data_IF_509524380765
#
_entry.id   IF_509524380765
#
_cell.length_a   1.000
_cell.length_b   1.000
_cell.length_c   1.000
_cell.angle_alpha   90.00
_cell.angle_beta   90.00
_cell.angle_gamma   90.00
#
_symmetry.space_group_name_H-M   'P 1'
#
loop_
_entity.id
_entity.type
_entity.pdbx_description
1 polymer ?
#
# COMPACT_ATOMS: atom_id res chain seq x y z
N UNK A 1 3.72 4.67 6.09
CA UNK A 1 4.29 3.42 5.64
C UNK A 1 5.29 2.71 6.33
N UNK A 2 4.85 1.58 6.79
CA UNK A 2 6.13 0.62 7.90
C UNK A 2 6.47 0.05 7.65
N UNK A 3 7.09 -0.27 6.30
CA UNK A 3 7.83 -1.59 5.84
C UNK A 3 9.45 -1.38 6.47
N UNK A 4 9.47 0.17 6.09
CA UNK A 4 11.09 0.62 6.41
C UNK A 4 11.44 0.39 7.74
N UNK A 5 10.52 -0.87 8.35
CA UNK A 5 11.09 -1.39 9.80
C UNK A 5 11.07 -3.09 9.92
N UNK A 6 11.47 -3.62 8.62
CA UNK A 6 10.89 -5.16 9.00
C UNK A 6 12.21 -5.98 9.19
N UNK A 7 13.76 -5.76 10.01
CA UNK A 7 14.73 -6.33 10.09
C UNK A 7 14.95 -5.44 11.09
N UNK A 8 14.67 -6.10 12.71
CA UNK A 8 15.51 -6.13 13.95
C UNK A 8 15.19 -7.33 14.74
N UNK A 9 14.54 -8.45 14.75
CA UNK A 9 13.81 -9.08 15.92
C UNK A 9 14.67 -10.47 15.90
N UNK A 10 15.55 -11.07 14.65
CA UNK A 10 15.78 -12.31 14.11
C UNK A 10 17.09 -12.43 14.92
N UNK A 11 17.33 -12.20 15.53
CA UNK A 11 19.04 -12.82 16.39
C UNK A 11 18.71 -13.57 17.99
N UNK A 12 17.80 -14.38 17.93
CA UNK A 12 17.95 -14.93 19.00
C UNK A 12 19.18 -16.40 19.77
N UNK A 13 19.68 -16.62 20.74
CA UNK A 13 20.81 -16.59 21.44
C UNK A 13 21.31 -18.14 20.57
N UNK A 14 22.36 -18.32 19.72
CA UNK A 14 23.36 -19.44 19.71
C UNK A 14 24.37 -18.70 19.78
N UNK A 15 25.41 -19.66 20.19
CA UNK A 15 26.65 -19.20 20.91
C UNK A 15 27.88 -19.69 19.72
N UNK A 16 28.65 -18.85 19.71
CA UNK A 16 30.10 -18.69 19.73
C UNK A 16 31.26 -17.84 19.13
N UNK A 17 32.21 -17.45 19.79
CA UNK A 17 33.22 -16.61 19.80
C UNK A 17 33.83 -16.17 18.33
N UNK A 18 34.05 -14.83 18.30
CA UNK A 18 34.96 -14.18 18.19
C UNK A 18 35.02 -12.65 17.27
N UNK A 19 35.33 -11.81 18.29
CA UNK A 19 35.32 -10.48 18.30
C UNK A 19 35.41 -9.60 16.30
N UNK A 20 34.94 -8.73 16.75
CA UNK A 20 34.87 -7.81 15.09
C UNK A 20 33.42 -6.55 14.72
N UNK A 21 33.88 -5.60 14.95
CA UNK A 21 33.38 -4.28 14.66
C UNK A 21 32.04 -4.45 13.47
N UNK A 22 30.91 -4.37 13.85
CA UNK A 22 29.94 -3.31 12.91
C UNK A 22 28.45 -4.41 12.59
N UNK A 23 27.71 -3.53 13.20
CA UNK A 23 26.46 -4.34 13.03
C UNK A 23 25.37 -3.72 14.24
N UNK A 24 25.59 -2.80 15.31
CA UNK A 24 24.82 -2.80 16.27
C UNK A 24 23.95 -1.07 16.59
N UNK A 25 24.13 -0.72 15.52
CA UNK A 25 23.52 1.27 15.12
C UNK A 25 21.95 1.10 14.43
N UNK A 26 22.09 0.65 13.40
CA UNK A 26 20.66 0.87 12.53
C UNK A 26 19.79 0.34 13.35
N UNK A 27 19.38 -1.11 13.93
CA UNK A 27 18.77 -1.87 15.04
C UNK A 27 18.41 -1.07 15.88
N UNK A 28 19.06 -0.11 16.77
CA UNK A 28 18.80 0.81 17.90
C UNK A 28 17.81 1.74 17.47
N UNK A 29 18.46 2.42 16.50
CA UNK A 29 17.79 3.45 15.94
C UNK A 29 16.15 3.20 15.48
N UNK A 30 16.19 1.80 14.66
CA UNK A 30 15.01 1.72 14.21
C UNK A 30 13.74 1.06 15.76
N UNK A 31 14.15 0.50 16.50
CA UNK A 31 14.06 0.50 17.52
C UNK A 31 13.19 1.92 18.71
N UNK A 32 14.13 2.60 18.50
CA UNK A 32 13.99 4.02 19.03
C UNK A 32 12.36 4.69 18.31
N UNK A 33 12.53 4.51 17.22
CA UNK A 33 11.85 5.16 16.04
C UNK A 33 10.43 4.40 16.51
N UNK A 34 10.79 3.36 16.55
CA UNK A 34 9.08 2.62 16.61
C UNK A 34 8.60 2.93 17.95
N UNK A 35 9.49 2.85 19.10
CA UNK A 35 8.81 2.64 20.36
C UNK A 35 8.46 4.41 20.54
N UNK A 36 9.26 5.33 19.91
CA UNK A 36 8.79 7.11 19.63
C UNK A 36 7.89 7.12 18.87
N UNK A 37 7.23 6.11 17.98
CA UNK A 37 5.75 6.17 17.32
C UNK A 37 4.79 5.29 18.21
N UNK A 38 5.02 4.91 18.87
CA UNK A 38 4.12 4.05 19.28
C UNK A 38 3.49 5.27 21.13
N UNK A 39 4.69 5.47 21.69
CA UNK A 39 4.63 6.34 22.54
C UNK A 39 3.60 7.67 22.35
N UNK A 40 3.92 8.06 20.81
CA UNK A 40 3.15 8.97 19.85
C UNK A 40 1.68 8.65 20.22
N UNK A 41 0.99 7.66 19.37
CA UNK A 41 -0.07 7.38 19.31
C UNK A 41 -0.64 6.67 20.25
N UNK A 42 -0.10 6.10 21.63
CA UNK A 42 -0.57 6.41 23.27
C UNK A 42 -0.85 7.73 23.81
N UNK A 43 -0.32 8.59 23.29
CA UNK A 43 -0.33 9.60 24.01
C UNK A 43 -1.79 10.71 23.33
N UNK A 44 -2.61 10.00 22.03
CA UNK A 44 -3.33 10.66 21.58
C UNK A 44 -4.77 9.79 22.14
N UNK A 45 -5.66 11.08 22.73
CA UNK A 45 -6.87 10.48 23.47
C UNK A 45 -7.45 9.78 22.13
N UNK A 46 -8.33 9.42 22.96
CA UNK A 46 -9.70 8.56 21.35
C UNK A 46 -10.55 10.19 21.25
N UNK A 47 -10.75 10.86 21.63
CA UNK A 47 -11.83 12.17 21.27
C UNK A 47 -11.20 12.84 20.65
N UNK A 48 -9.32 12.59 20.15
CA UNK A 48 -8.48 13.45 19.72
C UNK A 48 -9.56 13.78 17.56
N UNK A 49 -10.36 12.81 17.39
CA UNK A 49 -10.75 12.76 15.92
C UNK A 49 -9.75 12.02 15.41
N UNK A 50 -8.59 11.67 15.51
CA UNK A 50 -7.45 11.41 14.31
C UNK A 50 -7.73 9.71 14.58
N UNK A 51 -7.18 9.50 13.44
CA UNK A 51 -7.62 8.04 13.03
C UNK A 51 -6.28 7.53 12.35
N UNK A 52 -5.18 7.04 13.13
CA UNK A 52 -3.96 6.42 12.35
C UNK A 52 -4.39 5.55 11.11
N UNK A 53 -3.86 5.42 10.19
CA UNK A 53 -4.15 4.39 9.15
C UNK A 53 -2.43 4.22 8.60
N UNK A 54 -1.79 2.79 8.70
CA UNK A 54 -0.68 2.13 8.27
C UNK A 54 -0.87 1.56 6.81
N UNK A 55 0.17 1.44 6.49
CA UNK A 55 0.69 0.03 5.51
C UNK A 55 1.54 -0.42 5.80
N UNK A 56 1.58 -1.97 5.20
CA UNK A 56 3.16 -2.79 5.36
C UNK A 56 2.34 -3.71 4.06
N UNK A 57 3.83 -4.20 3.45
CA UNK A 57 3.85 -5.45 2.91
C UNK A 57 4.24 -6.56 3.16
N UNK A 58 4.83 -6.60 4.14
CA UNK A 58 5.36 -7.55 5.52
C UNK A 58 4.55 -7.75 6.86
N UNK A 59 3.20 -7.90 6.99
CA UNK A 59 2.72 -8.05 8.10
C UNK A 59 3.33 -9.14 8.92
N UNK A 60 4.08 -10.36 8.55
CA UNK A 60 5.22 -10.82 8.80
C UNK A 60 6.07 -10.20 9.94
N UNK A 61 6.51 -9.19 9.41
CA UNK A 61 8.08 -8.42 10.31
C UNK A 61 7.40 -7.86 11.25
N UNK A 62 6.47 -7.29 11.57
CA UNK A 62 6.01 -6.45 12.39
C UNK A 62 5.57 -6.60 14.34
N UNK A 63 6.14 -5.50 14.73
CA UNK A 63 6.44 -6.14 15.77
C UNK A 63 4.54 -6.34 16.46
N UNK A 64 4.48 -7.45 17.31
CA UNK A 64 3.24 -7.41 17.93
C UNK A 64 2.57 -6.57 18.83
N UNK A 65 3.55 -5.48 19.41
CA UNK A 65 3.16 -4.62 20.13
C UNK A 65 1.89 -3.16 19.31
N UNK A 66 2.64 -3.22 17.88
CA UNK A 66 1.80 -2.56 17.30
C UNK A 66 0.45 -2.68 17.50
N UNK A 67 0.05 -4.49 17.22
CA UNK A 67 -1.46 -4.77 17.36
C UNK A 67 -2.23 -5.01 18.13
N UNK A 68 -1.68 -4.21 19.35
CA UNK A 68 -2.44 -4.39 20.50
C UNK A 68 -3.86 -3.34 20.42
N UNK A 69 -4.58 -3.57 21.66
CA UNK A 69 -5.44 -3.14 21.81
C UNK A 69 -5.43 -1.53 21.84
N UNK A 70 -6.14 -0.36 21.56
CA UNK A 70 -5.74 0.81 21.00
C UNK A 70 -4.69 1.50 20.46
N UNK A 71 -3.91 0.48 19.69
CA UNK A 71 -3.33 1.10 18.76
C UNK A 71 -3.53 0.71 17.32
N UNK A 72 -2.41 -0.56 16.69
CA UNK A 72 -3.69 -0.68 14.96
C UNK A 72 -3.91 -1.89 15.65
N UNK A 73 -5.95 -1.72 15.92
CA UNK A 73 -6.58 -2.79 16.66
C UNK A 73 -7.49 -3.23 15.34
N UNK A 74 -7.37 -2.92 14.09
CA UNK A 74 -7.85 -3.12 13.18
C UNK A 74 -6.85 -3.49 11.47
N UNK A 75 -7.13 -4.73 11.34
CA UNK A 75 -6.63 -5.27 9.77
C UNK A 75 -7.64 -5.30 9.00
N UNK A 76 -7.05 -5.04 7.72
CA UNK A 76 -7.96 -4.82 6.60
C UNK A 76 -6.81 -5.53 5.99
N UNK A 77 -7.09 -6.67 5.11
CA UNK A 77 -6.25 -7.65 3.98
C UNK A 77 -6.63 -7.03 2.34
N UNK A 78 -5.00 -6.41 1.88
CA UNK A 78 -5.35 -6.74 0.46
C UNK A 78 -5.01 -7.56 -0.49
N UNK A 79 -5.70 -8.35 -1.19
CA UNK A 79 -5.34 -9.73 -1.92
C UNK A 79 -4.84 -9.40 -3.45
N UNK A 80 -4.25 -9.81 -4.13
CA UNK A 80 -3.94 -9.76 -5.69
C UNK A 80 -5.24 -9.77 -6.17
N UNK A 81 -5.63 -9.41 -6.92
CA UNK A 81 -6.99 -9.57 -7.84
C UNK A 81 -6.91 -10.55 -8.93
N UNK A 82 -7.93 -11.20 -9.04
CA UNK A 82 -8.53 -12.35 -9.87
C UNK A 82 -8.30 -11.68 -11.36
N UNK A 83 -8.57 -12.87 -12.08
CA UNK A 83 -8.78 -12.50 -13.60
C UNK A 83 -9.84 -11.29 -14.23
N UNK A 84 -11.12 -11.32 -13.44
CA UNK A 84 -12.01 -10.67 -14.65
C UNK A 84 -11.42 -9.46 -13.75
N UNK A 85 -10.98 -9.08 -12.69
CA UNK A 85 -10.73 -7.71 -11.88
C UNK A 85 -9.54 -7.23 -12.58
N UNK A 86 -8.73 -8.34 -12.92
CA UNK A 86 -7.23 -7.51 -13.67
C UNK A 86 -7.64 -7.28 -15.42
N UNK A 87 -8.85 -7.88 -16.00
CA UNK A 87 -9.22 -7.10 -17.19
C UNK A 87 -9.79 -6.06 -16.65
N UNK A 88 -10.65 -6.10 -16.48
CA UNK A 88 -11.31 -4.25 -15.83
C UNK A 88 -9.74 -3.00 -15.59
N UNK A 89 -8.96 -3.58 -14.58
CA UNK A 89 -8.12 -2.74 -14.13
C UNK A 89 -7.31 -2.19 -15.84
N UNK A 90 -6.94 -3.64 -16.75
CA UNK A 90 -6.37 -3.61 -18.07
C UNK A 90 -7.20 -2.37 -18.84
N UNK A 91 -8.65 -2.58 -19.05
CA UNK A 91 -9.35 -1.80 -19.91
C UNK A 91 -8.95 -0.28 -19.01
N UNK A 92 -9.23 0.11 -17.98
CA UNK A 92 -8.93 1.58 -17.53
C UNK A 92 -7.71 1.99 -17.54
N UNK A 93 -6.34 1.23 -17.63
CA UNK A 93 -5.37 1.67 -17.62
C UNK A 93 -5.17 2.03 -18.93
N UNK A 94 -5.63 1.03 -20.08
CA UNK A 94 -5.58 1.06 -21.74
C UNK A 94 -6.78 2.32 -22.05
N UNK A 95 -7.48 3.00 -21.28
CA UNK A 95 -8.50 3.96 -21.79
C UNK A 95 -7.68 5.30 -22.32
N UNK A 96 -6.71 5.85 -21.74
CA UNK A 96 -6.03 7.17 -22.61
C UNK A 96 -5.11 6.54 -23.37
N UNK A 97 -4.32 5.30 -23.71
CA UNK A 97 -3.82 5.05 -24.70
C UNK A 97 -4.13 4.61 -25.79
N UNK A 98 -3.24 5.21 -27.37
CA UNK A 98 -3.23 5.03 -28.54
C UNK A 98 -3.16 3.76 -28.97
N UNK A 99 -3.25 3.02 -29.37
CA UNK A 99 -3.19 1.39 -30.13
C UNK A 99 -2.91 1.46 -31.73
N UNK A 100 -2.15 0.83 -32.47
CA UNK A 100 -2.25 0.67 -33.55
C UNK A 100 -3.28 -0.66 -34.26
N UNK A 101 -4.88 -0.17 -34.58
CA UNK A 101 -5.62 -0.60 -34.93
C UNK A 101 -6.83 -1.09 -33.46
N UNK A 102 -7.26 -2.39 -33.52
CA UNK A 102 -7.96 -2.34 -32.27
C UNK A 102 -7.47 -2.96 -31.27
N UNK A 103 -8.36 -2.17 -30.22
CA UNK A 103 -7.80 -2.58 -28.62
C UNK A 103 -7.26 -4.09 -28.35
N UNK A 104 -6.57 -4.28 -27.91
CA UNK A 104 -5.97 -5.88 -27.26
C UNK A 104 -6.73 -6.45 -26.72
N UNK A 105 -7.23 -7.50 -27.04
CA UNK A 105 -7.79 -8.78 -25.93
C UNK A 105 -7.32 -8.87 -24.47
N UNK A 106 -8.12 -7.71 -23.71
CA UNK A 106 -7.88 -7.66 -22.33
C UNK A 106 -8.28 -8.87 -21.27
N UNK A 107 -9.17 -9.90 -22.04
CA UNK A 107 -9.43 -10.97 -21.07
C UNK A 107 -8.75 -11.82 -21.50
N UNK A 108 -7.66 -12.08 -22.54
CA UNK A 108 -6.73 -12.79 -22.79
C UNK A 108 -5.29 -12.53 -22.07
N UNK A 109 -5.18 -10.96 -22.02
CA UNK A 109 -3.88 -10.41 -21.11
C UNK A 109 -4.16 -10.53 -19.62
N UNK A 110 -5.61 -10.81 -19.46
CA UNK A 110 -5.61 -10.76 -18.00
C UNK A 110 -5.39 -12.33 -17.71
N UNK A 111 -5.70 -13.57 -18.08
CA UNK A 111 -5.57 -15.03 -18.32
C UNK A 111 -3.91 -14.92 -18.63
N UNK A 112 -2.99 -14.11 -19.10
CA UNK A 112 -1.73 -14.01 -19.12
C UNK A 112 -0.84 -13.68 -18.17
N UNK A 113 -1.25 -12.69 -17.03
CA UNK A 113 -0.89 -11.85 -15.81
C UNK A 113 -1.20 -12.34 -14.46
N UNK A 114 -1.20 -13.91 -14.44
CA UNK A 114 -1.84 -14.17 -12.85
C UNK A 114 -0.34 -13.52 -12.03
N UNK A 115 -1.06 -13.08 -10.81
CA UNK A 115 -0.69 -11.98 -9.86
C UNK A 115 0.02 -11.42 -9.73
N UNK A 116 -0.31 -10.15 -10.80
CA UNK A 116 0.10 -9.37 -11.21
C UNK A 116 -0.70 -8.38 -10.41
N UNK A 117 -0.53 -7.65 -9.80
CA UNK A 117 -0.99 -6.20 -8.73
C UNK A 117 -1.52 -5.03 -9.84
N UNK A 118 -2.46 -4.24 -9.70
CA UNK A 118 -2.82 -2.99 -10.41
C UNK A 118 -1.42 -1.99 -11.16
N UNK A 119 -0.41 -2.06 -9.79
CA UNK A 119 0.95 -1.28 -10.25
C UNK A 119 1.31 -2.00 -11.47
N UNK A 120 1.59 -3.23 -11.43
CA UNK A 120 1.96 -4.03 -12.80
C UNK A 120 1.23 -3.67 -13.78
N UNK A 121 0.09 -3.90 -13.92
CA UNK A 121 -0.79 -3.78 -15.09
C UNK A 121 -0.72 -2.31 -15.59
N UNK A 122 -0.65 -1.31 -14.80
CA UNK A 122 -0.13 0.00 -15.21
C UNK A 122 1.49 0.01 -15.76
N UNK A 123 2.29 -0.79 -14.85
CA UNK A 123 3.66 -0.72 -15.87
C UNK A 123 3.62 -1.56 -16.79
N UNK A 124 2.69 -2.41 -17.33
CA UNK A 124 3.07 -3.36 -18.25
C UNK A 124 2.28 -2.26 -19.62
N UNK A 125 1.32 -1.41 -19.56
CA UNK A 125 0.42 -0.49 -20.17
C UNK A 125 1.38 0.59 -20.49
N UNK A 126 2.39 1.48 -19.74
CA UNK A 126 3.57 2.32 -19.74
C UNK A 126 4.63 1.61 -20.44
N UNK A 127 5.25 0.62 -19.89
CA UNK A 127 5.99 0.04 -20.80
C UNK A 127 5.62 -0.11 -22.47
N UNK A 128 4.58 -0.65 -22.57
CA UNK A 128 4.38 -0.91 -24.08
C UNK A 128 4.11 0.66 -25.00
N UNK A 129 3.65 1.16 -24.33
CA UNK A 129 4.02 3.41 -24.58
C UNK A 129 5.01 3.83 -24.76
N UNK A 130 5.77 3.28 -23.64
CA UNK A 130 7.23 3.40 -23.95
C UNK A 130 8.14 3.18 -25.08
N UNK A 131 8.09 1.73 -25.12
CA UNK A 131 8.44 1.20 -26.45
C UNK A 131 7.93 1.53 -27.80
N UNK A 132 6.92 2.03 -27.89
CA UNK A 132 5.94 2.52 -29.28
C UNK A 132 7.27 3.89 -29.75
N UNK A 133 7.42 4.84 -28.00
CA UNK A 133 7.51 5.81 -28.23
C UNK A 133 8.84 6.04 -28.78
N UNK A 134 9.77 4.98 -28.05
CA UNK A 134 11.37 4.74 -28.22
C UNK A 134 11.45 4.58 -30.13
N UNK A 135 10.60 3.42 -30.06
CA UNK A 135 10.46 3.42 -32.24
C UNK A 135 9.45 4.13 -32.75
N UNK A 136 9.88 5.41 -32.12
CA UNK A 136 9.23 6.72 -33.36
C UNK A 136 7.80 6.89 -33.72
N UNK A 137 6.94 5.92 -33.00
CA UNK A 137 5.62 6.02 -33.38
C UNK A 137 4.32 6.44 -32.06
N UNK A 138 3.31 6.85 -33.01
CA UNK A 138 2.52 7.75 -31.96
C UNK A 138 1.19 6.72 -31.48
N UNK A 139 1.54 5.50 -31.66
CA UNK A 139 0.81 4.29 -31.40
C UNK A 139 1.03 3.01 -31.33
N UNK A 140 0.75 2.36 -29.96
CA UNK A 140 1.52 0.91 -29.22
C UNK A 140 0.87 -0.19 -29.97
N UNK A 141 2.02 -0.58 -31.08
CA UNK A 141 1.16 -2.21 -31.58
C UNK A 141 1.37 -3.37 -30.72
N UNK A 142 0.49 -4.43 -31.40
CA UNK A 142 1.16 -5.75 -30.08
C UNK A 142 2.10 -6.35 -29.86
N UNK A 143 3.53 -5.56 -30.75
CA UNK A 143 4.73 -6.23 -30.62
C UNK A 143 5.28 -5.52 -29.23
N UNK A 144 4.80 -4.59 -28.91
CA UNK A 144 5.42 -3.60 -28.12
C UNK A 144 4.63 -3.94 -26.56
N UNK A 145 3.47 -4.54 -26.53
CA UNK A 145 2.78 -5.18 -25.75
C UNK A 145 3.14 -6.32 -25.18
N UNK A 146 3.43 -7.02 -26.33
CA UNK A 146 4.43 -8.57 -26.18
C UNK A 146 5.28 -8.34 -25.71
N UNK A 147 5.98 -7.68 -25.99
CA UNK A 147 7.49 -7.64 -25.60
C UNK A 147 7.81 -6.95 -24.22
N UNK A 148 6.60 -5.92 -23.76
CA UNK A 148 6.49 -5.77 -22.58
C UNK A 148 5.91 -6.16 -21.46
N UNK A 149 5.50 -7.27 -21.86
CA UNK A 149 4.58 -8.35 -20.75
C UNK A 149 5.62 -9.54 -20.47
N UNK A 150 6.28 -10.37 -21.70
CA UNK A 150 7.38 -11.04 -21.61
C UNK A 150 8.37 -10.86 -20.54
N UNK A 151 8.93 -9.50 -20.83
CA UNK A 151 9.69 -8.81 -19.70
C UNK A 151 9.45 -8.36 -18.10
N UNK A 152 8.04 -7.81 -18.13
CA UNK A 152 7.58 -8.02 -16.91
C UNK A 152 7.39 -9.44 -16.31
N UNK A 153 6.91 -10.51 -16.57
CA UNK A 153 6.97 -11.75 -16.56
C UNK A 153 8.49 -12.56 -15.98
N UNK A 154 9.46 -12.11 -16.79
CA UNK A 154 10.72 -12.44 -16.44
C UNK A 154 11.26 -11.60 -15.35
N UNK A 155 10.88 -10.28 -14.66
CA UNK A 155 11.65 -9.57 -13.87
C UNK A 155 11.06 -10.01 -12.56
N UNK A 156 9.40 -10.53 -13.15
CA UNK A 156 8.45 -10.66 -11.44
C UNK A 156 9.39 -12.51 -11.23
N UNK A 157 9.37 -13.33 -12.32
CA UNK A 157 9.87 -14.54 -12.35
C UNK A 157 11.42 -14.54 -11.87
N UNK A 158 12.18 -13.54 -11.71
CA UNK A 158 13.26 -13.32 -11.33
C UNK A 158 13.84 -13.01 -10.33
N UNK A 159 12.92 -11.74 -9.43
CA UNK A 159 12.28 -11.12 -8.37
C UNK A 159 12.23 -12.04 -7.08
N UNK A 160 13.62 -11.87 -6.12
CA UNK A 160 13.59 -12.25 -5.01
C UNK A 160 12.67 -10.96 -3.91
N UNK A 161 12.17 -11.34 -2.90
CA UNK A 161 11.07 -10.71 -2.10
C UNK A 161 11.99 -9.46 -1.39
N UNK A 162 12.77 -8.51 -2.41
CA UNK A 162 13.16 -7.80 -1.79
C UNK A 162 13.25 -6.24 -2.66
N UNK A 163 12.52 -4.92 -1.90
CA UNK A 163 12.86 -4.44 -1.91
C UNK A 163 12.75 -3.07 -3.52
N UNK A 164 12.24 -2.13 -3.14
CA UNK A 164 12.17 -0.95 -3.94
C UNK A 164 11.46 -0.96 -5.27
N UNK A 165 10.51 -0.28 -5.62
CA UNK A 165 9.81 0.36 -6.91
C UNK A 165 9.09 1.64 -6.39
N UNK A 166 9.35 2.48 -6.77
CA UNK A 166 9.05 3.97 -7.15
C UNK A 166 8.24 4.01 -8.07
N UNK A 167 7.12 4.04 -8.09
CA UNK A 167 5.90 4.47 -9.17
C UNK A 167 5.00 5.58 -8.43
N UNK A 168 5.20 6.54 -8.23
CA UNK A 168 4.51 8.02 -8.42
C UNK A 168 3.18 7.83 -9.46
N UNK A 169 2.01 8.00 -8.61
CA UNK A 169 0.76 8.63 -8.99
C UNK A 169 -0.25 7.40 -9.73
N UNK A 170 -1.52 6.90 -9.31
CA UNK A 170 -2.40 6.99 -9.56
C UNK A 170 -3.70 7.90 -8.70
N UNK A 171 -3.17 8.89 -9.19
CA UNK A 171 -5.01 9.73 -9.15
C UNK A 171 -5.78 9.77 -9.83
N UNK A 172 -7.02 9.41 -9.74
CA UNK A 172 -7.91 10.34 -8.85
C UNK A 172 -9.40 8.87 -8.27
N UNK A 173 -9.69 9.16 -6.86
CA UNK A 173 -10.55 9.89 -6.29
C UNK A 173 -11.89 9.22 -6.27
N UNK A 174 -12.22 8.29 -4.96
CA UNK A 174 -13.41 7.42 -4.56
C UNK A 174 -13.13 6.09 -3.94
N UNK A 175 -14.10 5.24 -3.75
CA UNK A 175 -13.69 3.77 -3.15
C UNK A 175 -14.22 3.25 -4.94
N UNK A 176 -14.92 3.76 -5.74
CA UNK A 176 -15.15 2.96 -7.05
C UNK A 176 -14.60 2.88 -8.01
N UNK A 177 -13.15 3.32 -7.52
CA UNK A 177 -11.75 3.25 -8.12
C UNK A 177 -10.79 1.52 -7.47
N UNK A 178 -11.23 1.56 -6.26
CA UNK A 178 -10.28 0.35 -5.96
C UNK A 178 -10.69 -1.00 -6.22
N UNK A 179 -10.70 -1.71 -7.21
CA UNK A 179 -11.72 -2.87 -7.99
C UNK A 179 -10.75 -3.94 -6.93
N UNK A 180 -11.51 -5.46 -7.01
CA UNK A 180 -11.02 -6.52 -6.75
C UNK A 180 -10.80 -6.55 -5.42
N UNK A 181 -11.51 -5.37 -4.34
CA UNK A 181 -10.87 -6.01 -2.74
C UNK A 181 -12.42 -5.67 -2.10
N UNK A 182 -13.44 -6.38 -2.49
CA UNK A 182 -14.79 -5.86 -2.04
C UNK A 182 -14.76 -6.01 -0.71
N UNK A 183 -14.35 -7.52 -0.11
CA UNK A 183 -14.13 -7.44 1.87
C UNK A 183 -13.88 -6.36 2.24
N UNK A 184 -11.81 -6.19 1.72
CA UNK A 184 -11.61 -4.83 2.31
C UNK A 184 -12.49 -3.58 2.01
N UNK A 185 -12.83 -3.51 1.06
CA UNK A 185 -13.54 -1.96 0.72
C UNK A 185 -14.79 -1.72 1.54
N UNK A 186 -15.58 -2.77 1.98
CA UNK A 186 -16.86 -2.90 2.63
C UNK A 186 -16.11 -2.32 4.18
N UNK A 187 -15.23 -3.41 4.69
CA UNK A 187 -14.89 -3.41 5.77
C UNK A 187 -14.81 -1.30 6.10
N UNK A 188 -13.58 -0.46 5.05
CA UNK A 188 -13.08 0.52 5.20
C UNK A 188 -14.61 1.69 4.85
N UNK A 189 -15.76 1.16 4.22
CA UNK A 189 -16.69 1.72 4.31
C UNK A 189 -17.65 1.74 5.84
N UNK A 190 -17.49 0.69 6.52
CA UNK A 190 -17.89 0.42 7.89
C UNK A 190 -17.03 1.44 8.62
N UNK A 191 -15.83 1.72 8.35
CA UNK A 191 -15.09 2.16 9.11
C UNK A 191 -15.39 3.70 9.13
N UNK A 192 -15.36 4.09 7.62
CA UNK A 192 -16.07 5.60 7.67
C UNK A 192 -17.09 6.14 7.95
N UNK A 193 -18.50 4.90 7.57
CA UNK A 193 -19.83 5.31 8.80
C UNK A 193 -19.22 5.51 9.79
N UNK A 194 -18.72 4.48 10.69
CA UNK A 194 -18.27 4.78 12.48
C UNK A 194 -17.67 6.35 12.24
N UNK A 195 -16.97 6.32 11.39
CA UNK A 195 -15.71 7.97 11.77
C UNK A 195 -17.10 9.23 11.86
N UNK A 196 -18.23 8.99 10.73
CA UNK A 196 -18.73 10.31 10.02
C UNK A 196 -19.88 10.03 11.16
N UNK A 197 -20.05 8.98 11.70
CA UNK A 197 -21.39 8.84 12.61
C UNK A 197 -21.22 8.36 14.41
N UNK A 198 -19.94 9.20 14.73
CA UNK A 198 -19.84 8.66 15.99
C UNK A 198 -20.62 9.02 17.14
N UNK A 199 -21.14 10.05 17.14
CA UNK A 199 -22.65 9.65 18.22
C UNK A 199 -23.47 8.75 18.27
N UNK A 200 -23.90 8.29 17.23
CA UNK A 200 -25.02 7.32 16.84
C UNK A 200 -23.94 5.63 17.34
N UNK A 201 -22.88 6.20 17.27
CA UNK A 201 -21.92 4.87 17.83
C UNK A 201 -21.72 4.74 19.26
N UNK A 202 -21.41 5.98 19.44
CA UNK A 202 -20.95 6.58 21.09
C UNK A 202 -22.36 5.96 21.95
N UNK A 203 -23.27 6.29 21.39
CA UNK A 203 -24.62 6.16 22.09
C UNK A 203 -24.68 4.45 22.43
N UNK A 204 -24.45 3.67 21.61
CA UNK A 204 -24.32 2.02 22.01
C UNK A 204 -23.57 1.86 22.60
N UNK A 205 -22.51 2.61 22.73
CA UNK A 205 -21.12 1.89 23.71
C UNK A 205 -20.30 2.08 22.73
N UNK A 206 -20.41 1.93 21.28
CA UNK A 206 -19.46 1.32 20.97
C UNK A 206 -17.96 2.45 20.85
N UNK A 207 -16.67 1.69 20.58
CA UNK A 207 -15.35 2.22 20.51
C UNK A 207 -14.77 2.10 19.30
N UNK A 208 -14.78 3.62 18.01
CA UNK A 208 -14.39 3.55 17.19
C UNK A 208 -12.47 2.88 17.10
N UNK A 209 -11.58 1.79 16.33
CA UNK A 209 -10.43 2.27 16.09
C UNK A 209 -9.68 2.92 16.09
N UNK A 210 -8.65 2.89 17.20
CA UNK A 210 -7.54 4.11 16.57
C UNK A 210 -7.10 3.95 15.78
N UNK A 211 -6.79 2.36 15.03
CA UNK A 211 -6.05 2.66 14.07
C UNK A 211 -6.10 1.11 13.59
N UNK A 212 -5.58 1.79 12.38
CA UNK A 212 -6.37 0.89 11.13
C UNK A 212 -4.96 0.21 10.13
N UNK A 213 -4.96 -0.54 10.00
CA UNK A 213 -3.18 -1.54 9.78
C UNK A 213 -4.18 -1.72 7.90
N UNK A 214 -3.69 -1.59 7.05
CA UNK A 214 -3.61 -2.29 5.81
C UNK A 214 -2.44 -3.14 5.41
N UNK A 215 -2.54 -4.58 5.15
CA UNK A 215 -1.84 -5.40 4.81
C UNK A 215 -1.87 -6.11 3.66
N UNK A 216 -0.96 -6.60 3.06
CA UNK A 216 -0.94 -7.20 1.92
C UNK A 216 0.01 -7.19 0.60
N UNK A 217 0.19 -7.32 -0.81
CA UNK A 217 1.21 -7.67 -1.91
C UNK A 217 1.65 -6.23 -1.95
N UNK A 218 3.04 -5.79 -2.73
CA UNK A 218 3.02 -4.71 -2.94
C UNK A 218 2.34 -4.18 -4.49
N UNK A 219 1.99 -3.20 -4.80
CA UNK A 219 1.11 -2.48 -5.78
C UNK A 219 -0.35 -2.70 -5.99
N UNK A 220 -0.74 -3.13 -4.73
CA UNK A 220 -2.56 -3.23 -4.49
C UNK A 220 -3.19 -1.48 -3.91
N UNK A 221 -2.74 -1.03 -4.42
CA UNK A 221 -3.27 0.52 -4.26
C UNK A 221 -3.31 0.72 -1.91
N UNK A 222 -2.56 -0.05 -1.26
CA UNK A 222 -2.98 0.53 0.18
C UNK A 222 -2.68 1.66 0.45
N UNK A 223 -1.28 2.79 0.06
CA UNK A 223 -1.40 3.69 -0.16
C UNK A 223 -2.53 5.01 -0.03
N UNK A 224 -3.02 4.73 -1.38
CA UNK A 224 -3.77 5.18 -2.72
C UNK A 224 -5.11 5.44 -1.69
N UNK A 225 -5.52 4.00 -1.38
CA UNK A 225 -6.85 4.15 -0.61
C UNK A 225 -7.17 4.93 1.03
N UNK A 226 -5.86 5.28 1.32
CA UNK A 226 -5.62 5.62 2.47
C UNK A 226 -6.31 7.10 2.22
N UNK A 227 -5.22 7.82 1.54
CA UNK A 227 -5.63 9.25 0.47
C UNK A 227 -7.51 9.15 0.17
N UNK A 228 -7.75 8.31 -0.61
CA UNK A 228 -9.43 8.68 -0.86
C UNK A 228 -10.00 8.27 0.02
N UNK A 229 -9.61 7.97 1.61
CA UNK A 229 -10.71 7.86 2.80
C UNK A 229 -10.33 9.03 3.18
N UNK A 230 -9.12 9.43 3.19
CA UNK A 230 -9.23 10.98 4.18
C UNK A 230 -10.01 12.48 2.88
N UNK A 231 -9.71 12.04 1.81
CA UNK A 231 -11.26 12.90 0.55
C UNK A 231 -12.33 12.72 1.02
N UNK A 232 -12.68 11.70 0.76
CA UNK A 232 -14.41 10.98 1.60
C UNK A 232 -14.93 11.55 3.13
N UNK A 233 -13.52 11.73 3.77
CA UNK A 233 -14.07 11.99 5.42
C UNK A 233 -13.90 13.88 5.24
N UNK A 234 -13.27 14.20 3.86
CA UNK A 234 -12.96 15.86 3.93
C UNK A 234 -11.93 16.05 5.24
N UNK A 235 -11.17 15.54 5.22
CA UNK A 235 -9.98 15.44 6.19
C UNK A 235 -8.48 15.67 5.61
N UNK A 236 -7.78 16.38 6.60
CA UNK A 236 -6.17 16.36 6.22
C UNK A 236 -5.50 15.12 6.05
N UNK A 237 -5.10 15.13 5.28
CA UNK A 237 -3.88 13.34 4.99
C UNK A 237 -2.74 13.83 5.24
N UNK A 238 -1.91 12.92 6.63
CA UNK A 238 -0.79 13.24 7.03
C UNK A 238 0.10 12.32 6.58
N UNK A 239 1.02 12.08 5.06
CA UNK A 239 1.60 11.13 4.96
C UNK A 239 3.34 11.05 6.11
N UNK A 240 3.02 9.50 6.77
CA UNK A 240 4.48 9.49 7.27
C UNK A 240 5.01 8.35 6.51
N UNK A 241 6.78 8.57 6.33
CA UNK A 241 7.56 7.09 6.32
C UNK A 241 8.20 6.90 7.90
N UNK A 242 8.14 6.09 8.35
CA UNK A 242 9.05 5.82 9.55
C UNK A 242 10.60 6.39 9.55
N UNK A 243 10.90 5.93 8.54
CA UNK A 243 12.10 6.57 7.96
C UNK A 243 13.47 8.20 8.26
N UNK A 244 11.53 8.80 8.03
CA UNK A 244 11.51 10.58 8.24
C UNK A 244 10.70 10.54 9.70
N UNK A 245 10.91 10.19 10.69
CA UNK A 245 10.38 10.52 12.07
C UNK A 245 10.51 11.68 12.60
N UNK A 246 10.72 12.69 12.23
CA UNK A 246 11.85 13.68 12.74
C UNK A 246 10.75 15.00 12.70
N UNK A 247 9.20 14.86 12.30
CA UNK A 247 8.04 16.27 11.78
C UNK A 247 6.77 16.09 12.26
N UNK A 248 6.92 14.92 13.58
CA UNK A 248 5.71 14.96 14.14
C UNK A 248 5.28 15.78 15.54
N UNK A 249 6.19 16.76 15.23
CA UNK A 249 5.89 17.86 16.24
C UNK A 249 5.08 18.82 15.56
N UNK A 250 4.77 18.90 14.05
CA UNK A 250 3.73 19.79 13.74
C UNK A 250 2.66 19.37 13.89
N UNK A 251 1.56 17.96 13.93
CA UNK A 251 0.64 18.15 14.22
C UNK A 251 -0.12 18.17 15.88
N UNK A 252 1.03 18.46 16.79
CA UNK A 252 0.15 19.13 18.34
C UNK A 252 0.01 20.17 18.40
N UNK A 253 -0.28 21.50 16.95
CA UNK A 253 -0.55 22.31 16.45
C UNK A 253 -1.52 22.64 16.17
N UNK A 254 -2.10 21.36 15.69
CA UNK A 254 -3.35 21.32 14.73
C UNK A 254 -4.80 20.75 15.20
N UNK A 255 -5.44 21.11 16.85
CA UNK A 255 -6.55 21.25 17.16
C UNK A 255 -7.94 21.31 16.91
#
# INVERSE_FOLDING_TARGET
>A
EIDSLGEARRQGPTAFLDAGEMGGSVTRDQDANLNALLAKMDGFQQSSGVLFLAATNRPEVLDEALLRAGRFDRRIEFRLPGADCRKELLEGAAAPLTFAGDPPDFEDLAKRTPAFSPADLNSLMNSAAMAAVQADRDAIADEDLESSLQDLRTRKAKARPEGVFQVTQCVEVGFEQVRGHDEAIEELRDLVDMLLHRDKYKKLGAVPPRGVLLEGPPGVGKTSIGRSIAEALNREFYRFSVGGLYDVAEIKGHR
#
